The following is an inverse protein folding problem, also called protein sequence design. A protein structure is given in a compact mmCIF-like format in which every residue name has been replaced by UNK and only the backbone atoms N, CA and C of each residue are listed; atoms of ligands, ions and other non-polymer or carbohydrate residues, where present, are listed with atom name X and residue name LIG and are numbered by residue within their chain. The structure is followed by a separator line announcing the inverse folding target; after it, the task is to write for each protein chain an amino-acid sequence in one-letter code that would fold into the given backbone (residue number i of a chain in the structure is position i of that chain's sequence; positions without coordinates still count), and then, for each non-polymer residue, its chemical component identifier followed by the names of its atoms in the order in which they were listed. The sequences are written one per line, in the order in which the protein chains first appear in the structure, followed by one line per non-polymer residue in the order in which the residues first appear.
data_IF_910065721476
#
_entry.id   IF_910065721476
#
_cell.length_a   1.000
_cell.length_b   1.000
_cell.length_c   1.000
_cell.angle_alpha   90.00
_cell.angle_beta   90.00
_cell.angle_gamma   90.00
#
_symmetry.space_group_name_H-M   'P 1'
#
loop_
_entity.id
_entity.type
_entity.pdbx_description
1 polymer ?
#
# COMPACT_ATOMS: atom_id res chain seq x y z
N UNK A 1 -6.78 -6.28 -37.96
CA UNK A 1 -8.18 -5.48 -36.76
C UNK A 1 -8.93 -7.22 -36.36
N UNK A 2 -8.80 -8.25 -36.63
CA UNK A 2 -8.92 -9.22 -36.04
C UNK A 2 -8.59 -9.40 -33.90
N UNK A 3 -7.33 -9.34 -33.85
CA UNK A 3 -6.59 -9.58 -32.51
C UNK A 3 -6.92 -8.76 -31.48
N UNK A 4 -7.27 -7.39 -32.15
CA UNK A 4 -7.52 -6.19 -31.39
C UNK A 4 -9.19 -6.86 -30.95
N UNK A 5 -9.61 -7.33 -31.22
CA UNK A 5 -11.52 -7.16 -31.10
C UNK A 5 -11.37 -8.19 -29.92
N UNK A 6 -10.73 -9.84 -30.33
CA UNK A 6 -10.20 -11.19 -29.47
C UNK A 6 -10.24 -10.37 -27.88
N UNK A 7 -8.93 -9.52 -27.81
CA UNK A 7 -8.33 -8.66 -27.00
C UNK A 7 -9.15 -7.62 -25.81
N UNK A 8 -10.44 -7.31 -26.32
CA UNK A 8 -11.23 -6.26 -26.03
C UNK A 8 -12.48 -7.42 -25.46
N UNK A 9 -12.62 -8.28 -25.69
CA UNK A 9 -14.03 -9.04 -25.56
C UNK A 9 -13.34 -9.86 -23.97
N UNK A 10 -12.06 -10.02 -24.28
CA UNK A 10 -11.68 -11.03 -22.73
C UNK A 10 -11.23 -9.73 -21.35
N UNK A 11 -11.36 -8.25 -22.11
CA UNK A 11 -10.94 -7.22 -20.76
C UNK A 11 -12.48 -6.88 -20.50
N UNK A 12 -13.21 -6.91 -20.99
CA UNK A 12 -15.20 -7.26 -20.82
C UNK A 12 -15.33 -7.91 -19.79
N UNK A 13 -15.06 -9.00 -20.23
CA UNK A 13 -15.09 -10.39 -19.01
C UNK A 13 -14.96 -9.91 -17.76
N UNK A 14 -13.21 -10.08 -17.28
CA UNK A 14 -13.20 -9.54 -16.72
C UNK A 14 -13.25 -8.60 -15.34
N UNK A 15 -13.85 -7.74 -15.84
CA UNK A 15 -14.35 -6.32 -15.72
C UNK A 15 -16.02 -7.11 -15.10
N UNK A 16 -16.61 -7.72 -15.69
CA UNK A 16 -17.99 -8.64 -15.93
C UNK A 16 -17.74 -9.02 -14.09
N UNK A 17 -17.10 -10.12 -14.33
CA UNK A 17 -16.59 -11.01 -13.63
C UNK A 17 -16.25 -10.37 -11.84
N UNK A 18 -15.11 -9.06 -12.22
CA UNK A 18 -14.80 -8.32 -10.51
C UNK A 18 -16.41 -7.82 -10.43
N UNK A 19 -17.20 -6.99 -11.58
CA UNK A 19 -18.16 -6.53 -10.80
C UNK A 19 -19.67 -7.45 -9.75
N UNK A 20 -19.63 -8.81 -10.38
CA UNK A 20 -20.08 -10.11 -10.09
C UNK A 20 -19.97 -9.61 -8.87
N UNK A 21 -18.41 -10.23 -8.51
CA UNK A 21 -17.66 -10.59 -7.05
C UNK A 21 -17.91 -9.44 -6.33
N UNK A 22 -17.53 -8.53 -6.88
CA UNK A 22 -17.93 -7.19 -5.55
C UNK A 22 -19.47 -7.23 -5.29
N UNK A 23 -20.62 -7.49 -6.22
CA UNK A 23 -21.89 -7.54 -5.62
C UNK A 23 -21.71 -8.39 -4.88
N UNK A 24 -21.57 -10.07 -5.12
CA UNK A 24 -21.10 -10.90 -4.16
C UNK A 24 -20.93 -10.39 -2.96
N UNK A 25 -19.68 -9.53 -2.40
CA UNK A 25 -19.22 -9.79 -1.66
C UNK A 25 -20.16 -8.45 -0.72
N UNK A 26 -20.60 -7.72 -1.39
CA UNK A 26 -21.45 -6.44 -1.00
C UNK A 26 -22.53 -7.27 -0.17
N UNK A 27 -23.26 -8.41 -1.02
CA UNK A 27 -24.72 -8.90 -0.40
C UNK A 27 -23.83 -9.69 0.79
N UNK A 28 -22.90 -10.70 0.70
CA UNK A 28 -22.79 -11.70 1.65
C UNK A 28 -21.92 -11.52 2.66
N UNK A 29 -20.94 -10.85 2.60
CA UNK A 29 -19.68 -10.39 2.83
C UNK A 29 -19.62 -9.03 3.75
N UNK A 30 -20.39 -8.11 3.74
CA UNK A 30 -20.05 -6.52 4.24
C UNK A 30 -20.52 -6.43 5.31
N UNK A 31 -21.43 -7.21 5.76
CA UNK A 31 -22.15 -7.21 7.48
C UNK A 31 -20.94 -7.61 8.29
N UNK A 32 -19.62 -8.03 7.71
CA UNK A 32 -18.82 -8.12 8.86
C UNK A 32 -17.12 -7.60 8.28
N UNK A 33 -16.99 -7.36 6.95
CA UNK A 33 -16.05 -6.86 6.59
C UNK A 33 -16.30 -4.98 6.06
N UNK A 34 -15.77 -4.77 6.92
CA UNK A 34 -15.15 -3.55 6.09
C UNK A 34 -14.51 -2.63 5.15
N UNK A 35 -14.85 -2.35 4.31
CA UNK A 35 -14.15 -2.44 2.52
C UNK A 35 -12.67 -2.06 2.72
N UNK A 36 -12.42 -0.65 2.62
CA UNK A 36 -10.77 -0.21 2.62
C UNK A 36 -10.71 0.45 3.55
N UNK A 37 -9.79 0.37 4.37
CA UNK A 37 -9.06 1.24 5.46
C UNK A 37 -7.87 1.37 5.02
N UNK A 38 -6.80 2.83 5.43
CA UNK A 38 -5.62 2.89 5.22
C UNK A 38 -5.21 2.29 6.20
N UNK A 39 -3.61 2.07 5.38
CA UNK A 39 -3.02 0.93 6.62
C UNK A 39 -2.36 1.55 7.71
N UNK A 40 -1.85 3.37 7.36
CA UNK A 40 -1.58 3.55 8.65
C UNK A 40 -2.74 3.42 10.13
N UNK A 41 -3.69 3.75 9.41
CA UNK A 41 -5.18 3.77 10.23
C UNK A 41 -5.06 2.33 10.94
N UNK A 42 -4.85 1.08 10.29
CA UNK A 42 -4.69 -0.39 11.04
C UNK A 42 -3.89 -0.28 11.15
N UNK A 43 -2.32 -0.18 11.55
CA UNK A 43 -1.57 -0.31 11.90
C UNK A 43 -1.22 0.96 13.41
N UNK A 44 -2.01 1.93 13.45
CA UNK A 44 -2.26 2.71 14.27
C UNK A 44 -3.44 1.88 15.40
N UNK A 45 -4.16 1.28 14.72
CA UNK A 45 -5.40 0.27 15.54
C UNK A 45 -4.88 -0.64 16.04
N UNK A 46 -4.20 -1.63 15.46
CA UNK A 46 -3.94 -2.62 16.38
C UNK A 46 -2.31 -3.02 16.92
N UNK A 47 -1.48 -2.29 16.87
CA UNK A 47 -0.13 -1.69 17.32
C UNK A 47 0.17 -0.90 18.13
N UNK A 48 -0.98 0.29 17.82
CA UNK A 48 -0.72 1.21 19.24
C UNK A 48 -1.94 1.68 19.91
N UNK A 49 -2.90 1.17 19.48
CA UNK A 49 -4.40 1.04 20.12
C UNK A 49 -4.85 0.25 20.34
N UNK A 50 -4.22 -1.56 20.45
CA UNK A 50 -4.89 -2.39 20.88
C UNK A 50 -6.57 -2.74 20.32
N UNK A 51 -6.79 -2.59 18.97
CA UNK A 51 -7.64 -2.66 18.58
C UNK A 51 -9.04 -1.34 18.82
N UNK A 52 -8.79 -0.95 19.91
CA UNK A 52 -9.52 0.11 20.66
C UNK A 52 -9.79 1.27 19.66
N UNK A 53 -9.37 1.73 18.46
CA UNK A 53 -10.01 2.83 18.09
C UNK A 53 -10.77 2.52 16.83
N UNK A 54 -10.49 1.17 15.78
CA UNK A 54 -11.70 1.08 15.01
C UNK A 54 -12.47 -0.45 15.43
N UNK A 55 -12.21 -0.95 17.03
CA UNK A 55 -13.24 -2.19 17.50
C UNK A 55 -13.24 -3.42 16.31
N UNK A 56 -12.21 -3.55 15.04
CA UNK A 56 -12.75 -4.37 14.19
C UNK A 56 -13.10 -6.23 14.99
N UNK A 57 -13.89 -6.80 14.25
CA UNK A 57 -13.91 -7.99 14.48
C UNK A 57 -13.61 -9.04 13.47
N UNK A 58 -13.35 -8.51 12.09
CA UNK A 58 -13.07 -9.11 11.38
C UNK A 58 -12.43 -8.39 10.26
N UNK A 59 -10.81 -9.01 9.26
CA UNK A 59 -9.98 -7.93 8.47
C UNK A 59 -10.67 -7.25 7.72
N UNK A 60 -10.38 -5.88 7.08
CA UNK A 60 -10.92 -5.24 6.19
C UNK A 60 -10.89 -5.42 4.54
N UNK A 61 -11.66 -5.91 3.84
CA UNK A 61 -11.57 -5.82 2.55
C UNK A 61 -9.80 -5.52 2.11
N UNK A 62 -9.08 -4.54 1.92
CA UNK A 62 -7.62 -4.37 1.90
C UNK A 62 -6.78 -5.63 2.52
N UNK A 63 -7.29 -5.55 4.04
CA UNK A 63 -6.19 -6.65 4.46
C UNK A 63 -6.43 -8.32 4.15
N UNK A 64 -7.60 -8.65 3.74
CA UNK A 64 -7.65 -9.40 2.99
C UNK A 64 -7.15 -9.99 1.51
N UNK A 65 -7.02 -9.20 0.91
CA UNK A 65 -6.44 -9.13 -0.51
C UNK A 65 -5.10 -8.87 -0.07
N UNK A 66 -4.31 -8.08 1.02
CA UNK A 66 -2.54 -8.15 1.55
C UNK A 66 -2.60 -9.72 1.71
N UNK A 67 -3.24 -10.40 2.25
CA UNK A 67 -3.15 -11.46 2.81
C UNK A 67 -2.97 -12.57 1.51
N UNK A 68 -3.87 -12.39 1.14
CA UNK A 68 -4.07 -13.23 -0.41
C UNK A 68 -3.10 -13.22 -1.36
N UNK A 69 -2.43 -12.13 -1.68
CA UNK A 69 -2.03 -11.60 -2.91
C UNK A 69 -0.28 -10.99 -2.29
N UNK A 70 0.23 -10.66 -1.61
CA UNK A 70 1.22 -9.97 -0.86
C UNK A 70 2.08 -10.71 0.85
N UNK A 71 1.49 -11.30 1.06
CA UNK A 71 1.70 -11.44 2.48
C UNK A 71 2.91 -12.59 1.92
N UNK A 72 3.85 -12.78 3.12
CA UNK A 72 4.61 -14.34 3.28
C UNK A 72 4.08 -15.09 3.37
N UNK A 73 2.66 -15.35 3.45
CA UNK A 73 1.73 -16.46 3.92
C UNK A 73 0.23 -16.44 2.76
N UNK A 74 0.76 -15.49 1.51
CA UNK A 74 0.15 -15.93 0.40
C UNK A 74 0.04 -16.85 -0.73
N UNK A 75 -1.44 -17.08 -0.75
CA UNK A 75 -1.59 -18.14 -1.66
C UNK A 75 -1.33 -17.83 -2.90
N UNK A 76 -0.69 -19.30 -3.62
CA UNK A 76 0.32 -19.42 -4.86
C UNK A 76 1.03 -18.78 -5.87
N UNK A 77 1.44 -19.14 -6.51
CA UNK A 77 3.04 -18.24 -7.19
C UNK A 77 1.95 -17.47 -8.00
N UNK A 78 2.51 -15.87 -7.35
CA UNK A 78 2.18 -14.94 -8.49
C UNK A 78 2.75 -14.54 -10.27
N UNK A 79 3.57 -15.47 -9.99
CA UNK A 79 4.23 -15.89 -11.38
C UNK A 79 3.23 -16.46 -12.49
N UNK A 80 2.46 -17.64 -11.57
CA UNK A 80 1.47 -18.35 -12.51
C UNK A 80 0.03 -18.43 -12.15
N UNK A 81 -0.36 -16.75 -12.85
CA UNK A 81 -1.74 -16.31 -12.07
C UNK A 81 -2.54 -17.13 -12.87
N UNK A 82 -2.85 -17.94 -13.42
CA UNK A 82 -3.73 -18.85 -13.93
C UNK A 82 -3.61 -20.31 -13.00
N UNK A 83 -2.86 -20.77 -12.28
CA UNK A 83 -2.54 -22.05 -10.93
C UNK A 83 -3.31 -21.01 -9.87
N UNK A 84 -2.25 -20.04 -9.75
CA UNK A 84 -2.91 -19.02 -8.38
C UNK A 84 -4.23 -18.52 -8.16
N UNK A 85 -4.89 -18.40 -9.30
CA UNK A 85 -6.81 -18.36 -9.30
C UNK A 85 -6.95 -19.43 -8.86
N UNK A 86 -6.90 -20.49 -9.20
CA UNK A 86 -7.07 -21.83 -8.84
C UNK A 86 -6.80 -22.07 -7.35
N UNK A 87 -5.71 -21.95 -6.83
CA UNK A 87 -5.03 -21.96 -5.39
C UNK A 87 -6.26 -21.40 -4.75
N UNK A 88 -6.46 -19.73 -5.28
CA UNK A 88 -7.34 -18.92 -3.92
C UNK A 88 -8.90 -19.56 -4.07
N UNK A 89 -9.63 -19.89 -5.31
CA UNK A 89 -10.59 -20.57 -5.34
C UNK A 89 -10.92 -21.30 -4.28
N UNK A 90 -9.96 -22.28 -4.48
CA UNK A 90 -10.00 -23.71 -3.57
C UNK A 90 -9.60 -23.46 -2.05
N UNK A 91 -8.51 -22.56 -1.85
CA UNK A 91 -8.79 -22.02 -0.12
C UNK A 91 -10.10 -21.46 -0.09
N UNK A 92 -10.92 -20.43 -0.78
CA UNK A 92 -12.03 -19.73 -0.39
C UNK A 92 -12.70 -20.86 -0.33
N UNK A 93 -13.13 -21.19 -1.02
CA UNK A 93 -14.31 -22.66 -0.82
C UNK A 93 -13.59 -23.57 0.64
N UNK A 94 -12.40 -24.06 0.67
CA UNK A 94 -12.35 -24.43 1.57
C UNK A 94 -12.57 -24.00 3.02
N UNK A 95 -11.83 -22.23 3.10
CA UNK A 95 -12.03 -21.39 4.53
C UNK A 95 -13.95 -21.10 4.82
N UNK A 96 -14.43 -20.99 3.86
CA UNK A 96 -15.75 -20.42 3.79
C UNK A 96 -16.63 -21.14 4.02
N UNK A 97 -16.66 -23.12 3.88
CA UNK A 97 -17.48 -23.78 4.35
C UNK A 97 -17.01 -24.08 5.56
N UNK A 98 -15.19 -24.19 6.09
CA UNK A 98 -15.12 -24.68 7.17
C UNK A 98 -13.72 -23.92 7.64
N UNK A 99 -14.53 -22.80 7.93
CA UNK A 99 -13.98 -22.24 8.75
C UNK A 99 -12.48 -22.60 9.70
N UNK A 100 -10.86 -22.36 9.60
CA UNK A 100 -10.37 -22.78 10.57
C UNK A 100 -9.49 -22.15 10.97
N UNK A 101 -9.38 -21.42 12.23
CA UNK A 101 -8.38 -20.29 12.26
C UNK A 101 -6.82 -20.76 12.74
N UNK A 102 -6.62 -21.81 12.46
CA UNK A 102 -5.29 -22.54 12.00
C UNK A 102 -5.19 -22.56 10.84
N UNK A 103 -5.63 -22.02 9.80
CA UNK A 103 -5.86 -22.05 8.35
C UNK A 103 -5.86 -21.35 7.50
N UNK A 104 -6.17 -19.90 8.71
CA UNK A 104 -6.52 -18.60 8.37
C UNK A 104 -5.27 -17.88 7.71
N UNK A 105 -5.49 -17.08 6.69
CA UNK A 105 -4.37 -15.72 6.31
C UNK A 105 -4.19 -14.90 6.67
N UNK A 106 -5.13 -14.57 7.61
CA UNK A 106 -4.98 -13.16 8.47
C UNK A 106 -3.57 -13.12 9.62
N UNK A 107 -2.94 -12.71 9.60
CA UNK A 107 -1.61 -12.59 10.90
C UNK A 107 -1.51 -13.13 11.98
N UNK A 108 -0.95 -13.39 12.61
CA UNK A 108 -1.13 -14.37 14.30
C UNK A 108 -1.62 -13.06 14.98
N UNK A 109 -0.28 -12.28 14.89
CA UNK A 109 -1.16 -11.15 16.27
C UNK A 109 -1.82 -9.90 15.79
N UNK A 110 -2.64 -9.98 14.78
CA UNK A 110 -4.10 -9.87 14.99
C UNK A 110 -5.21 -10.53 14.81
N UNK A 111 -5.10 -11.74 14.54
CA UNK A 111 -6.23 -12.99 15.09
C UNK A 111 -6.57 -12.85 16.05
N UNK A 112 -5.86 -12.38 17.41
CA UNK A 112 -6.55 -12.63 18.85
C UNK A 112 -7.85 -11.66 18.63
N UNK A 113 -8.10 -10.71 18.33
CA UNK A 113 -9.10 -9.64 18.10
C UNK A 113 -10.52 -10.03 16.87
N UNK A 114 -10.29 -10.37 16.61
CA UNK A 114 -11.25 -11.16 15.41
C UNK A 114 -12.37 -12.07 15.95
N UNK A 115 -13.39 -11.83 16.21
CA UNK A 115 -14.51 -13.55 16.40
C UNK A 115 -14.12 -14.48 15.19
N UNK A 116 -14.66 -15.35 15.71
CA UNK A 116 -14.46 -17.01 14.71
C UNK A 116 -15.61 -16.89 13.32
N UNK A 117 -15.16 -16.88 12.52
CA UNK A 117 -15.79 -16.83 11.33
C UNK A 117 -16.78 -18.45 11.55
N UNK A 118 -18.18 -17.45 11.03
CA UNK A 118 -19.29 -18.64 10.60
C UNK A 118 -18.85 -18.96 9.53
N UNK A 119 -19.39 -20.48 9.47
CA UNK A 119 -19.47 -21.11 8.55
C UNK A 119 -20.16 -21.09 6.96
N UNK A 120 -20.19 -20.73 5.93
CA UNK A 120 -21.04 -20.59 5.03
C UNK A 120 -21.09 -21.86 4.01
N UNK A 121 -21.19 -22.98 4.46
CA UNK A 121 -21.49 -24.18 3.74
C UNK A 121 -22.61 -24.02 3.17
N UNK A 122 -23.04 -24.60 2.31
CA UNK A 122 -24.41 -24.26 1.11
C UNK A 122 -24.58 -22.72 1.00
N UNK A 123 -23.77 -21.56 1.64
CA UNK A 123 -24.45 -20.49 1.33
C UNK A 123 -24.26 -19.83 -0.19
N UNK A 124 -23.32 -20.57 -0.55
CA UNK A 124 -22.18 -20.29 -1.68
C UNK A 124 -22.54 -20.81 -3.03
N UNK A 125 -22.37 -20.89 -4.47
CA UNK A 125 -22.75 -21.81 -5.39
C UNK A 125 -21.20 -21.68 -5.67
N UNK A 126 -20.72 -22.36 -6.62
CA UNK A 126 -19.32 -23.37 -6.96
C UNK A 126 -18.69 -21.68 -7.76
N UNK A 127 -19.65 -21.05 -8.44
CA UNK A 127 -19.40 -19.87 -9.81
C UNK A 127 -19.46 -18.65 -8.31
N UNK A 128 -19.72 -18.53 -7.17
CA UNK A 128 -19.84 -17.70 -6.19
C UNK A 128 -17.72 -17.50 -5.78
N UNK A 129 -17.63 -18.39 -5.61
CA UNK A 129 -15.78 -18.55 -5.41
C UNK A 129 -15.08 -18.20 -6.67
N UNK A 130 -15.45 -18.13 -7.44
CA UNK A 130 -14.80 -18.11 -8.85
C UNK A 130 -15.03 -16.40 -8.93
N UNK A 131 -16.19 -16.25 -8.66
CA UNK A 131 -16.39 -14.60 -8.22
C UNK A 131 -15.44 -13.68 -7.17
N UNK A 132 -15.71 -14.57 -6.18
CA UNK A 132 -14.95 -13.86 -5.11
C UNK A 132 -13.24 -13.52 -5.61
N UNK A 133 -12.58 -14.95 -6.10
CA UNK A 133 -11.19 -14.92 -6.47
C UNK A 133 -10.88 -13.47 -6.88
N UNK A 134 -11.84 -13.59 -8.01
CA UNK A 134 -11.58 -12.04 -9.39
C UNK A 134 -11.87 -10.71 -9.03
N UNK A 135 -12.76 -10.89 -7.69
CA UNK A 135 -13.12 -9.57 -6.88
C UNK A 135 -11.78 -9.16 -6.07
N UNK A 136 -11.15 -10.47 -5.62
CA UNK A 136 -9.73 -9.96 -4.28
C UNK A 136 -8.72 -9.92 -5.51
N UNK A 137 -8.96 -10.56 -6.53
CA UNK A 137 -7.15 -10.57 -7.16
C UNK A 137 -7.29 -9.29 -7.62
N UNK A 138 -8.56 -8.66 -8.65
CA UNK A 138 -8.57 -7.18 -9.05
C UNK A 138 -8.53 -6.48 -8.52
N UNK A 139 -8.91 -6.34 -6.94
CA UNK A 139 -9.54 -5.30 -6.35
C UNK A 139 -8.33 -4.20 -6.33
N UNK A 140 -7.42 -4.03 -5.97
CA UNK A 140 -6.13 -2.92 -6.07
C UNK A 140 -6.64 -2.34 -7.59
N UNK A 141 -6.25 -3.02 -8.63
CA UNK A 141 -6.71 -1.98 -10.36
C UNK A 141 -8.07 -1.87 -9.79
N UNK A 142 -8.62 -2.29 -9.71
CA UNK A 142 -10.20 -1.45 -9.44
C UNK A 142 -10.80 -0.66 -8.18
N UNK A 143 -9.39 -0.53 -7.42
CA UNK A 143 -9.90 0.34 -6.53
C UNK A 143 -10.36 1.75 -6.52
N UNK A 144 -11.28 2.30 -6.27
CA UNK A 144 -12.06 3.67 -6.79
C UNK A 144 -11.67 4.21 -5.20
N UNK A 145 -11.14 4.05 -4.33
CA UNK A 145 -10.56 5.18 -3.16
C UNK A 145 -10.91 6.80 -4.07
N UNK A 146 -11.97 7.10 -3.35
CA UNK A 146 -12.42 8.32 -3.63
C UNK A 146 -11.12 9.70 -3.54
N UNK A 147 -10.92 10.20 -4.55
CA UNK A 147 -9.66 11.30 -4.06
C UNK A 147 -9.52 11.82 -2.79
N UNK A 148 -10.66 12.39 -2.38
CA UNK A 148 -10.96 12.82 -0.78
C UNK A 148 -10.00 11.88 0.20
N UNK A 149 -10.22 10.60 -0.18
CA UNK A 149 -9.31 9.67 0.91
C UNK A 149 -8.61 8.96 0.64
N UNK A 150 -7.48 9.45 -0.62
CA UNK A 150 -6.43 9.12 -0.84
C UNK A 150 -5.63 10.53 -0.21
N UNK A 151 -6.01 11.58 -0.59
CA UNK A 151 -5.36 13.00 0.46
C UNK A 151 -4.91 12.50 1.88
N UNK A 152 -5.46 11.98 2.65
CA UNK A 152 -5.38 11.89 3.67
C UNK A 152 -4.31 10.88 4.13
N UNK A 153 -3.46 10.82 3.15
CA UNK A 153 -1.62 9.69 2.98
C UNK A 153 -0.60 10.57 3.26
N UNK A 154 -1.06 11.79 2.24
CA UNK A 154 -0.24 13.05 2.68
C UNK A 154 -1.04 13.91 2.56
N UNK A 155 -1.61 14.93 3.54
CA UNK A 155 -2.93 15.70 2.96
C UNK A 155 -2.24 16.46 1.54
N UNK A 156 -3.36 17.28 1.18
CA UNK A 156 -2.98 17.68 0.27
C UNK A 156 -2.49 19.38 1.12
N UNK A 157 -3.03 19.63 2.05
CA UNK A 157 -2.99 20.44 3.22
C UNK A 157 -1.34 20.26 3.61
N UNK A 158 -0.75 19.49 3.71
CA UNK A 158 0.77 19.52 4.15
C UNK A 158 1.79 19.47 2.97
N UNK A 159 1.22 19.39 1.94
CA UNK A 159 2.19 19.74 0.58
C UNK A 159 2.00 21.53 0.56
N UNK A 160 0.69 21.99 0.69
CA UNK A 160 0.45 23.23 0.51
C UNK A 160 1.92 23.96 1.97
N UNK A 161 1.63 23.35 3.26
CA UNK A 161 2.35 24.15 4.70
C UNK A 161 3.44 23.68 3.89
N UNK A 162 4.21 22.87 3.07
CA UNK A 162 5.88 22.43 3.11
C UNK A 162 5.66 23.43 1.93
N UNK A 163 5.32 24.02 0.64
CA UNK A 163 5.35 24.51 -0.09
C UNK A 163 5.61 26.40 0.46
N UNK A 164 4.51 26.13 1.26
CA UNK A 164 4.50 27.74 1.69
C UNK A 164 6.19 27.75 3.03
N UNK A 165 6.40 27.12 3.75
CA UNK A 165 7.38 26.84 4.61
C UNK A 165 8.63 26.96 3.66
N UNK A 166 8.67 26.05 2.77
CA UNK A 166 10.02 26.27 1.88
C UNK A 166 10.06 27.48 1.08
N UNK A 167 9.14 28.29 0.22
CA UNK A 167 9.02 29.55 -0.03
C UNK A 167 9.38 30.66 0.93
N UNK A 168 9.03 30.37 2.00
CA UNK A 168 9.22 31.58 3.86
C UNK A 168 10.56 31.36 3.64
N UNK A 169 11.51 30.07 4.17
CA UNK A 169 12.65 29.58 4.28
C UNK A 169 13.97 29.78 2.80
N UNK A 170 13.23 29.96 1.74
CA UNK A 170 13.74 30.10 0.36
C UNK A 170 15.13 28.59 0.61
N UNK A 171 14.05 27.47 0.91
CA UNK A 171 14.81 26.23 0.64
C UNK A 171 14.29 25.34 0.24
N UNK A 172 14.85 24.09 -0.99
CA UNK A 172 14.94 23.41 -1.53
C UNK A 172 14.04 22.50 -0.67
N UNK A 173 12.89 21.17 -1.52
CA UNK A 173 12.63 20.78 -0.53
C UNK A 173 13.03 19.06 -0.91
N UNK A 174 13.49 18.14 0.09
CA UNK A 174 14.12 16.80 -0.02
C UNK A 174 12.88 15.87 0.71
N UNK A 175 12.40 14.88 -0.56
CA UNK A 175 11.36 13.77 -0.18
C UNK A 175 12.11 12.55 -0.04
N UNK A 176 12.10 12.18 1.08
CA UNK A 176 12.98 11.03 1.36
C UNK A 176 11.50 9.28 1.04
N UNK A 177 11.81 8.94 -0.07
CA UNK A 177 11.19 7.62 -0.21
C UNK A 177 11.53 6.18 1.08
N UNK A 178 11.08 5.94 1.62
CA UNK A 178 11.56 4.98 3.02
C UNK A 178 10.11 4.04 3.33
N UNK A 179 10.64 2.79 3.55
CA UNK A 179 9.96 1.35 4.10
C UNK A 179 10.48 0.86 5.29
N UNK A 180 9.27 0.50 6.03
CA UNK A 180 9.84 -0.11 7.35
C UNK A 180 10.29 -1.66 7.53
N UNK A 181 9.71 -2.24 6.59
CA UNK A 181 10.61 -3.64 5.49
C UNK A 181 12.34 -3.02 5.21
N UNK A 182 12.30 -2.08 4.44
CA UNK A 182 13.65 -2.21 3.86
C UNK A 182 14.88 -2.16 4.75
N UNK A 183 15.62 -2.76 4.52
CA UNK A 183 16.93 -2.79 5.41
C UNK A 183 17.86 -1.69 5.20
N UNK A 184 17.96 -1.38 3.91
CA UNK A 184 18.79 -0.77 3.55
C UNK A 184 18.78 1.25 3.92
N UNK A 185 17.40 1.27 3.76
CA UNK A 185 16.31 2.24 4.50
C UNK A 185 16.95 2.71 5.99
N UNK A 186 16.78 1.09 7.06
CA UNK A 186 17.06 1.68 8.35
C UNK A 186 18.99 1.72 8.44
N UNK A 187 19.60 1.39 7.62
CA UNK A 187 20.44 1.81 7.78
C UNK A 187 20.77 3.34 6.74
N UNK A 188 20.38 3.62 6.04
CA UNK A 188 20.60 4.73 5.64
C UNK A 188 19.87 5.82 6.94
N UNK A 189 19.12 5.09 7.44
CA UNK A 189 18.30 6.26 9.10
C UNK A 189 19.58 6.26 9.61
N UNK A 190 20.01 5.42 10.13
CA UNK A 190 21.17 4.90 11.24
C UNK A 190 22.51 5.77 11.12
N UNK A 191 23.50 5.44 9.77
CA UNK A 191 24.55 5.65 9.37
C UNK A 191 24.58 6.89 8.83
N UNK A 192 23.62 7.89 8.23
CA UNK A 192 23.39 9.20 7.69
C UNK A 192 22.70 9.73 8.43
N UNK A 193 21.06 9.93 7.66
CA UNK A 193 20.43 10.48 8.26
C UNK A 193 19.96 11.36 9.79
N UNK A 194 20.28 10.42 11.19
CA UNK A 194 20.55 10.26 12.00
C UNK A 194 22.24 11.36 12.84
N UNK A 195 22.57 11.49 12.11
CA UNK A 195 24.26 12.23 12.35
C UNK A 195 23.92 13.66 12.44
N UNK A 196 24.24 14.42 13.18
CA UNK A 196 24.41 15.69 13.55
C UNK A 196 24.50 17.08 12.41
N UNK A 197 25.58 15.99 11.74
CA UNK A 197 26.54 17.11 11.01
C UNK A 197 25.84 16.74 9.66
N UNK A 198 24.74 15.81 9.36
CA UNK A 198 24.23 15.28 8.45
C UNK A 198 22.68 16.50 8.41
N UNK A 199 22.01 16.27 9.64
CA UNK A 199 20.68 17.31 9.58
C UNK A 199 21.13 18.23 9.63
N UNK A 200 22.11 18.99 10.06
CA UNK A 200 22.83 20.74 10.13
C UNK A 200 22.96 20.74 9.23
N UNK A 201 24.06 19.95 8.22
CA UNK A 201 24.04 20.71 6.39
C UNK A 201 22.68 20.19 5.51
N UNK A 202 21.70 19.48 6.14
CA UNK A 202 20.46 19.22 5.24
C UNK A 202 19.82 20.23 5.52
N UNK A 203 19.34 21.19 6.81
CA UNK A 203 18.79 21.76 7.60
C UNK A 203 19.15 23.42 7.08
N UNK A 204 20.08 23.59 6.49
CA UNK A 204 20.51 24.89 5.94
C UNK A 204 19.95 25.59 4.25
N UNK A 205 19.43 24.03 3.94
CA UNK A 205 19.16 24.49 2.87
C UNK A 205 17.94 23.49 1.67
N UNK A 206 17.28 22.45 2.92
CA UNK A 206 16.06 22.26 2.37
C UNK A 206 15.39 21.59 3.72
N UNK A 207 13.76 21.33 3.06
CA UNK A 207 12.87 21.66 3.67
C UNK A 207 12.91 19.25 3.69
N UNK A 208 12.67 18.59 4.93
CA UNK A 208 12.90 17.54 4.60
C UNK A 208 12.27 16.93 5.17
N UNK A 209 11.35 16.07 4.11
CA UNK A 209 10.19 15.00 4.06
C UNK A 209 10.33 13.85 3.79
N UNK A 210 9.77 13.02 5.24
CA UNK A 210 9.81 11.53 5.10
C UNK A 210 8.47 10.90 4.92
N UNK A 211 8.72 10.09 3.76
CA UNK A 211 7.26 9.58 3.02
C UNK A 211 7.68 8.22 3.26
N UNK A 212 6.72 7.25 3.89
CA UNK A 212 6.98 5.98 4.20
C UNK A 212 6.01 5.02 3.02
N UNK A 213 6.99 4.20 2.03
CA UNK A 213 5.50 3.54 0.94
C UNK A 213 5.00 2.93 1.63
N UNK A 214 4.94 2.40 2.79
CA UNK A 214 4.09 1.23 3.09
C UNK A 214 2.74 1.92 3.86
N UNK A 215 2.82 3.43 3.73
CA UNK A 215 1.75 4.03 5.03
C UNK A 215 1.52 5.52 4.00
N UNK A 216 1.86 5.64 2.59
CA UNK A 216 1.85 6.79 1.95
C UNK A 216 1.90 6.61 0.92
N UNK A 217 1.21 7.39 -0.48
CA UNK A 217 1.96 7.80 -1.75
C UNK A 217 3.06 8.84 -1.50
N UNK A 218 3.92 8.84 -2.60
CA UNK A 218 4.86 10.24 -2.47
C UNK A 218 3.81 11.57 -3.55
N UNK A 219 4.16 12.29 -2.46
CA UNK A 219 3.73 13.76 -2.41
C UNK A 219 4.23 14.35 -3.67
N UNK A 220 3.80 15.97 -4.24
CA UNK A 220 4.27 16.25 -5.59
C UNK A 220 4.19 15.57 -6.73
N UNK A 221 3.37 14.93 -6.66
CA UNK A 221 3.27 13.82 -8.46
C UNK A 221 4.56 13.03 -8.41
N UNK A 222 5.39 13.01 -7.00
CA UNK A 222 6.39 12.20 -7.52
C UNK A 222 6.53 10.67 -7.89
N UNK A 223 5.27 10.11 -7.87
CA UNK A 223 4.86 8.79 -7.75
C UNK A 223 4.90 8.73 -9.24
N UNK A 224 5.04 9.44 -10.32
CA UNK A 224 4.62 9.31 -11.85
C UNK A 224 5.96 9.13 -12.19
N UNK A 225 7.31 9.58 -11.41
CA UNK A 225 8.71 9.65 -11.84
C UNK A 225 9.84 8.27 -10.68
N UNK A 226 8.82 7.38 -9.48
CA UNK A 226 9.38 7.15 -9.08
C UNK A 226 9.62 5.45 -9.61
N UNK A 227 11.03 5.07 -9.27
CA UNK A 227 11.32 3.90 -10.06
C UNK A 227 10.50 3.01 -9.01
N UNK A 228 10.03 2.95 -8.17
CA UNK A 228 9.72 1.80 -6.76
C UNK A 228 10.85 1.01 -6.20
N UNK A 229 11.80 1.78 -6.19
CA UNK A 229 12.81 1.30 -5.18
C UNK A 229 13.15 2.31 -4.10
N UNK A 230 13.18 1.21 -2.74
CA UNK A 230 13.54 2.55 -1.79
C UNK A 230 15.18 1.68 -1.18
N UNK A 231 15.67 2.71 -0.60
CA UNK A 231 15.41 4.17 -0.41
C UNK A 231 15.34 5.01 -1.36
N UNK A 232 15.08 5.93 -1.61
CA UNK A 232 14.93 6.79 -2.62
C UNK A 232 14.95 8.45 -2.13
N UNK A 233 15.78 9.30 -2.74
CA UNK A 233 15.89 11.12 -2.24
C UNK A 233 15.18 11.26 -3.51
N UNK A 234 14.28 12.45 -3.19
CA UNK A 234 14.19 13.73 -4.40
C UNK A 234 14.53 14.63 -4.13
N UNK A 235 14.81 15.65 -4.87
CA UNK A 235 14.94 17.00 -4.84
C UNK A 235 13.80 17.77 -5.85
N UNK A 236 13.15 18.73 -4.71
CA UNK A 236 12.36 19.73 -5.38
C UNK A 236 12.58 20.58 -5.15
N UNK A 237 12.37 21.70 -6.20
CA UNK A 237 12.18 23.06 -5.81
C UNK A 237 11.41 23.51 -4.62
N UNK A 238 11.52 24.97 -4.40
CA UNK A 238 11.04 25.55 -3.06
C UNK A 238 9.13 25.57 -3.64
N UNK A 239 9.11 25.62 -5.19
CA UNK A 239 7.55 25.25 -5.52
C UNK A 239 7.03 23.87 -5.82
N UNK A 240 7.59 22.73 -4.78
CA UNK A 240 7.25 21.41 -5.27
C UNK A 240 7.50 20.93 -6.38
N UNK A 241 8.38 21.71 -7.43
CA UNK A 241 8.63 20.81 -9.06
C UNK A 241 9.67 19.64 -8.68
N UNK A 242 9.42 18.91 -9.18
CA UNK A 242 10.62 17.71 -9.11
C UNK A 242 11.97 18.08 -10.02
N UNK A 243 12.84 17.77 -9.42
CA UNK A 243 14.41 18.30 -9.92
C UNK A 243 14.80 17.26 -10.54
N UNK A 244 15.22 16.19 -9.61
CA UNK A 244 15.97 15.18 -9.85
C UNK A 244 15.66 13.98 -8.47
N UNK A 245 15.92 12.95 -8.45
CA UNK A 245 16.23 11.11 -7.68
C UNK A 245 17.79 10.81 -7.54
N UNK A 246 17.58 10.46 -6.64
CA UNK A 246 18.79 9.60 -6.03
C UNK A 246 18.29 8.67 -5.36
N UNK A 247 18.35 7.07 -6.28
CA UNK A 247 17.78 5.76 -5.41
C UNK A 247 18.78 5.48 -4.88
N UNK A 248 18.84 4.68 -3.94
CA UNK A 248 19.33 3.51 -3.07
C UNK A 248 20.17 4.49 -2.36
N UNK A 249 20.61 3.24 -0.82
CA UNK A 249 21.22 4.17 -0.05
C UNK A 249 22.87 4.57 -0.29
N UNK A 250 22.98 5.60 0.73
CA UNK A 250 24.63 6.12 0.46
C UNK A 250 25.38 6.14 1.81
N UNK A 251 26.63 6.26 1.20
CA UNK A 251 27.13 6.44 2.83
C UNK A 251 27.30 8.17 2.80
N UNK A 252 27.77 8.07 4.38
CA UNK A 252 28.03 10.01 4.89
C UNK A 252 28.44 10.76 3.67
N UNK A 253 29.59 10.39 3.08
CA UNK A 253 30.11 11.50 2.21
C UNK A 253 29.79 11.54 1.13
N UNK A 254 29.36 11.01 0.30
CA UNK A 254 28.51 10.65 -0.57
C UNK A 254 26.99 11.27 -0.72
N UNK A 255 26.63 10.88 0.45
CA UNK A 255 25.03 11.91 0.58
C UNK A 255 25.28 13.21 1.30
N UNK A 256 26.60 13.80 1.42
CA UNK A 256 26.84 15.14 1.88
C UNK A 256 27.12 16.28 0.61
N UNK A 257 27.83 15.32 -0.56
CA UNK A 257 28.33 15.50 -1.77
C UNK A 257 26.67 16.15 -2.66
N UNK A 258 25.69 14.97 -2.54
CA UNK A 258 24.49 15.34 -3.26
C UNK A 258 23.77 16.34 -2.51
N UNK A 259 23.73 16.46 -0.92
CA UNK A 259 23.12 17.65 -0.71
C UNK A 259 23.69 19.13 -1.55
N UNK A 260 25.32 18.78 -1.37
CA UNK A 260 26.03 20.20 -2.21
C UNK A 260 25.90 20.49 -3.96
N UNK A 261 25.80 19.36 -4.39
CA UNK A 261 25.10 19.14 -5.73
C UNK A 261 24.32 20.27 -6.37
N UNK A 262 22.95 19.75 -5.52
CA UNK A 262 21.68 19.86 -5.70
C UNK A 262 21.23 21.54 -4.67
N UNK A 263 21.97 22.32 -4.34
CA UNK A 263 22.11 23.60 -4.03
C UNK A 263 22.73 24.93 -4.62
N UNK A 264 23.10 24.21 -5.76
CA UNK A 264 23.68 25.49 -7.01
C UNK A 264 22.21 25.91 -7.85
#
# INVERSE_FOLDING_TARGET
MKIIFLSLLFILNLFADFKEGETLFKSKCSSCHIDYIFMNVLKENFFEKNNKLLNLKAPTVNMIVYAIMDSPKKIGDSNDIEMQEMEIENYLKSYLENPDRFNSICDEHILPFYDNKMSMKGELKDEDYKNLTNYFMLYKDNLTISNKEIEKSFSSTNEKEIIEKAKKENKKIIVYASSKSCFFCKRMDRDVLNLDEVKKEMNKHYIFVKNDMDESTLPFDLQKVYKKITPTFFILSKDGTYIKQYPGAWIKSDFLEILKENNK
#
